data_IF_446922261311
#
_entry.id   IF_446922261311
#
_cell.length_a   1.000
_cell.length_b   1.000
_cell.length_c   1.000
_cell.angle_alpha   90.00
_cell.angle_beta   90.00
_cell.angle_gamma   90.00
#
_symmetry.space_group_name_H-M   'P 1'
#
loop_
_entity.id
_entity.type
_entity.pdbx_description
1 polymer ?
#
# COMPACT_ATOMS: atom_id res chain seq x y z
N UNK A 1 -6.85 0.85 -8.54
CA UNK A 1 -5.93 0.92 -9.36
C UNK A 1 -6.75 -0.59 -9.49
N UNK A 2 -6.18 -0.70 -11.14
CA UNK A 2 -6.45 -1.80 -11.72
C UNK A 2 -5.61 -2.83 -11.35
N UNK A 3 -6.06 -4.31 -11.71
CA UNK A 3 -4.89 -5.47 -11.00
C UNK A 3 -3.87 -5.17 -11.48
N UNK A 4 -4.29 -4.87 -12.94
CA UNK A 4 -2.35 -4.67 -13.70
C UNK A 4 -1.42 -4.42 -12.98
N UNK A 5 -1.72 -2.74 -12.72
CA UNK A 5 -0.81 -2.06 -11.64
C UNK A 5 -0.36 -2.74 -10.41
N UNK A 6 -1.26 -3.37 -9.98
CA UNK A 6 -0.66 -4.08 -8.77
C UNK A 6 0.20 -4.94 -9.24
N UNK A 7 0.14 -5.67 -10.06
CA UNK A 7 0.77 -7.12 -10.46
C UNK A 7 2.39 -6.67 -10.99
N UNK A 8 2.12 -5.23 -11.95
CA UNK A 8 3.59 -4.65 -12.27
C UNK A 8 4.73 -4.16 -10.91
N UNK A 9 3.80 -3.57 -10.08
CA UNK A 9 4.40 -3.13 -8.71
C UNK A 9 5.49 -4.69 -7.74
N UNK A 10 4.19 -5.35 -7.91
CA UNK A 10 4.81 -6.75 -7.77
C UNK A 10 5.39 -7.70 -8.16
N UNK A 11 5.88 -7.44 -9.69
CA UNK A 11 6.75 -8.66 -9.87
C UNK A 11 8.04 -8.91 -9.48
N UNK A 12 8.42 -8.16 -8.35
CA UNK A 12 10.09 -8.69 -7.88
C UNK A 12 9.77 -9.24 -7.56
N UNK A 13 8.67 -9.48 -6.09
CA UNK A 13 8.25 -10.75 -5.05
C UNK A 13 7.76 -11.87 -6.35
N UNK A 14 6.96 -11.47 -7.10
CA UNK A 14 6.37 -12.76 -8.07
C UNK A 14 7.61 -13.59 -8.51
N UNK A 15 8.68 -12.94 -9.22
CA UNK A 15 10.07 -13.31 -9.76
C UNK A 15 10.72 -14.36 -8.76
N UNK A 16 11.26 -13.55 -7.77
CA UNK A 16 11.44 -14.49 -7.01
C UNK A 16 11.27 -15.53 -6.31
N UNK A 17 9.75 -15.85 -6.08
CA UNK A 17 8.84 -16.97 -5.91
C UNK A 17 9.02 -18.19 -6.98
N UNK A 18 8.91 -17.21 -7.82
CA UNK A 18 8.98 -18.34 -9.12
C UNK A 18 10.37 -18.95 -9.35
N UNK A 19 11.63 -18.03 -9.24
CA UNK A 19 13.04 -18.59 -9.01
C UNK A 19 13.55 -19.97 -8.08
N UNK A 20 12.84 -19.25 -6.74
CA UNK A 20 13.29 -20.39 -5.97
C UNK A 20 12.19 -21.88 -5.95
N UNK A 21 10.82 -21.40 -6.64
CA UNK A 21 10.05 -23.02 -6.82
C UNK A 21 10.91 -24.01 -7.61
N UNK A 22 11.11 -23.20 -9.29
CA UNK A 22 12.12 -23.49 -9.74
C UNK A 22 13.53 -23.99 -9.41
N UNK A 23 14.33 -23.40 -8.68
CA UNK A 23 15.40 -23.83 -8.40
C UNK A 23 15.00 -25.71 -7.42
N UNK A 24 14.42 -25.34 -6.26
CA UNK A 24 13.79 -26.16 -5.46
C UNK A 24 13.11 -27.12 -6.61
N UNK A 25 12.49 -27.10 -7.62
CA UNK A 25 12.24 -28.36 -7.93
C UNK A 25 13.11 -28.73 -8.95
N UNK A 26 14.29 -28.18 -9.45
CA UNK A 26 15.83 -28.67 -10.15
C UNK A 26 16.29 -29.23 -8.99
N UNK A 27 16.83 -28.81 -7.73
CA UNK A 27 17.77 -29.49 -7.17
C UNK A 27 17.12 -31.11 -6.59
N UNK A 28 15.62 -31.14 -6.58
CA UNK A 28 14.93 -32.75 -6.20
C UNK A 28 14.84 -33.42 -7.84
N UNK A 29 14.56 -32.75 -8.88
CA UNK A 29 15.38 -33.32 -10.17
C UNK A 29 15.96 -33.76 -10.52
N UNK A 30 17.67 -33.34 -9.76
CA UNK A 30 18.67 -33.38 -10.11
C UNK A 30 19.43 -34.40 -8.90
N UNK A 31 18.56 -34.85 -8.03
CA UNK A 31 19.09 -35.78 -7.17
C UNK A 31 19.14 -37.40 -7.61
N UNK A 32 20.03 -37.89 -7.60
CA UNK A 32 19.79 -39.51 -8.62
C UNK A 32 19.16 -40.12 -7.49
N UNK A 33 19.52 -40.04 -6.22
CA UNK A 33 19.01 -41.22 -4.94
C UNK A 33 17.44 -40.82 -4.84
N UNK A 34 16.91 -40.07 -4.61
CA UNK A 34 15.22 -39.53 -4.58
C UNK A 34 14.68 -39.87 -6.28
N UNK A 35 14.00 -40.99 -6.64
CA UNK A 35 13.09 -41.57 -7.07
C UNK A 35 11.98 -41.30 -6.93
N UNK A 36 11.51 -40.30 -7.05
CA UNK A 36 10.58 -39.17 -6.82
C UNK A 36 9.57 -39.46 -8.24
N UNK A 37 8.59 -39.98 -8.34
CA UNK A 37 7.47 -39.40 -9.40
C UNK A 37 7.70 -38.13 -9.77
N UNK A 38 7.47 -37.61 -11.14
CA UNK A 38 7.70 -36.00 -11.85
C UNK A 38 5.99 -35.80 -11.09
N UNK A 39 5.00 -36.70 -11.34
CA UNK A 39 3.86 -36.14 -10.68
C UNK A 39 3.69 -35.50 -9.40
N UNK A 40 4.78 -36.46 -8.39
CA UNK A 40 4.48 -35.98 -7.23
C UNK A 40 4.90 -34.62 -6.80
N UNK A 41 6.07 -34.03 -7.50
CA UNK A 41 6.88 -32.68 -7.74
C UNK A 41 6.10 -31.97 -8.44
N UNK A 42 5.22 -32.14 -9.43
CA UNK A 42 4.18 -31.21 -9.96
C UNK A 42 2.81 -31.15 -8.72
N UNK A 43 2.42 -32.00 -7.43
CA UNK A 43 1.65 -31.41 -6.71
C UNK A 43 2.13 -30.66 -5.89
N UNK A 44 3.47 -30.66 -5.12
CA UNK A 44 4.04 -29.75 -4.12
C UNK A 44 4.25 -28.72 -4.98
N UNK A 45 4.60 -28.74 -6.74
CA UNK A 45 4.81 -27.08 -7.22
C UNK A 45 3.13 -26.26 -7.01
N UNK A 46 2.17 -26.96 -7.42
CA UNK A 46 0.67 -26.65 -7.50
C UNK A 46 0.32 -25.54 -6.38
N UNK A 47 0.69 -27.26 -4.90
CA UNK A 47 -0.04 -26.64 -3.80
C UNK A 47 0.67 -25.34 -3.42
N UNK A 48 2.02 -25.31 -3.62
CA UNK A 48 3.00 -24.42 -3.07
C UNK A 48 2.60 -22.95 -3.73
N UNK A 49 2.24 -22.85 -5.22
CA UNK A 49 1.69 -21.91 -5.95
C UNK A 49 0.32 -21.22 -5.50
N UNK A 50 -0.58 -22.36 -5.34
CA UNK A 50 -1.81 -21.82 -4.77
C UNK A 50 -1.43 -21.06 -3.72
N UNK A 51 -1.13 -21.79 -2.75
CA UNK A 51 -0.64 -21.13 -1.36
C UNK A 51 -0.39 -19.86 -1.83
N UNK A 52 0.67 -19.66 -2.64
CA UNK A 52 1.11 -18.38 -3.01
C UNK A 52 0.49 -17.53 -3.23
N UNK A 53 -0.66 -17.98 -4.47
CA UNK A 53 -1.71 -17.01 -5.15
C UNK A 53 -2.55 -16.36 -3.95
N UNK A 54 -3.04 -17.76 -3.15
CA UNK A 54 -3.88 -17.03 -1.90
C UNK A 54 -3.46 -15.51 -1.46
N UNK A 55 -1.97 -15.55 -0.95
CA UNK A 55 -1.78 -15.01 0.31
C UNK A 55 -1.05 -13.55 -0.83
N UNK A 56 -0.70 -13.50 -2.11
CA UNK A 56 -0.89 -12.24 -3.18
C UNK A 56 -2.33 -11.77 -3.13
N UNK A 57 -3.41 -12.59 -3.65
CA UNK A 57 -4.83 -12.22 -3.34
C UNK A 57 -4.98 -11.22 -2.01
N UNK A 58 -4.33 -11.75 -0.78
CA UNK A 58 -5.41 -11.52 0.51
C UNK A 58 -4.64 -10.20 0.42
N UNK A 59 -2.98 -9.96 0.04
CA UNK A 59 -2.51 -8.63 0.23
C UNK A 59 -3.00 -7.42 -0.93
N UNK A 60 -3.66 -8.43 -1.74
CA UNK A 60 -4.12 -7.25 -3.15
C UNK A 60 -5.40 -6.83 -2.59
N UNK A 61 -6.28 -7.42 -1.42
CA UNK A 61 -7.47 -6.75 -1.16
C UNK A 61 -7.44 -5.90 -0.17
N UNK A 62 -5.97 -5.91 0.69
CA UNK A 62 -5.73 -4.82 1.37
C UNK A 62 -4.84 -3.69 0.76
N UNK A 63 -4.29 -3.63 -0.14
CA UNK A 63 -3.69 -2.75 -0.68
C UNK A 63 -4.77 -1.79 -1.24
N UNK A 64 -5.83 -2.56 -2.26
CA UNK A 64 -6.42 -1.99 -2.72
C UNK A 64 -7.57 -1.47 -2.32
N UNK A 65 -8.01 -1.72 -0.91
CA UNK A 65 -8.54 -0.95 0.38
C UNK A 65 -7.98 0.25 0.60
N UNK A 66 -6.59 0.33 0.98
CA UNK A 66 -6.20 1.43 1.12
C UNK A 66 -5.97 2.66 0.50
N UNK A 67 -5.52 2.38 -1.49
CA UNK A 67 -6.08 3.00 -1.83
C UNK A 67 -7.38 3.05 -2.61
N UNK A 68 -8.45 2.74 -2.50
CA UNK A 68 -9.64 3.27 -2.66
C UNK A 68 -10.30 4.36 -1.39
N UNK A 69 -9.46 4.41 -0.27
CA UNK A 69 -9.62 5.33 0.90
C UNK A 69 -8.95 6.73 0.00
N UNK A 70 -7.35 6.52 -0.25
CA UNK A 70 -7.22 7.52 -0.66
C UNK A 70 -7.35 8.40 -2.24
N UNK A 71 -8.27 7.48 -3.03
CA UNK A 71 -9.16 8.09 -4.32
C UNK A 71 -10.31 8.50 -3.80
N UNK A 72 -10.89 8.60 -2.66
CA UNK A 72 -12.03 9.23 -2.24
C UNK A 72 -11.49 10.37 -1.52
N UNK A 73 -10.51 10.57 -1.15
CA UNK A 73 -10.10 11.98 -1.02
C UNK A 73 -9.43 12.59 -2.00
N UNK A 74 -8.95 12.24 -3.05
CA UNK A 74 -8.73 12.75 -4.22
C UNK A 74 -10.04 13.18 -5.08
N UNK A 75 -10.95 12.58 -5.17
CA UNK A 75 -12.66 13.04 -5.46
C UNK A 75 -13.04 13.85 -4.39
N UNK A 76 -12.53 13.91 -3.47
CA UNK A 76 -13.38 15.04 -2.08
C UNK A 76 -12.81 16.10 -2.00
N UNK A 77 -11.90 16.60 -2.86
CA UNK A 77 -10.89 17.67 -3.20
C UNK A 77 -10.86 18.55 -1.81
N UNK A 78 -11.73 19.37 -1.43
CA UNK A 78 -11.56 20.72 -0.08
C UNK A 78 -12.14 19.91 0.98
N UNK A 79 -13.14 19.16 1.09
CA UNK A 79 -13.45 18.49 1.98
C UNK A 79 -12.63 16.98 2.47
N UNK A 80 -11.67 17.04 1.46
CA UNK A 80 -10.73 16.18 2.13
C UNK A 80 -9.59 17.19 3.50
N UNK A 81 -10.09 18.08 3.36
CA UNK A 81 -8.89 18.99 4.61
C UNK A 81 -10.29 18.59 5.92
N UNK A 82 -10.84 18.27 5.37
CA UNK A 82 -11.81 18.14 6.99
C UNK A 82 -11.33 17.50 7.82
N UNK A 83 -11.28 16.14 7.39
CA UNK A 83 -10.82 14.97 8.52
C UNK A 83 -9.49 14.57 8.38
N UNK A 84 -8.62 13.47 9.22
CA UNK A 84 -7.34 12.56 9.11
C UNK A 84 -7.68 11.56 8.53
N UNK A 85 -6.67 10.90 7.74
CA UNK A 85 -6.65 9.92 7.23
C UNK A 85 -6.55 9.02 8.22
N UNK A 86 -7.18 8.00 8.66
CA UNK A 86 -7.37 6.40 9.02
C UNK A 86 -6.26 5.73 8.97
N UNK A 87 -5.80 5.67 10.21
CA UNK A 87 -4.26 4.94 9.74
C UNK A 87 -4.14 3.49 8.89
N UNK A 88 -3.10 3.65 8.58
CA UNK A 88 -2.47 2.01 7.82
C UNK A 88 -2.45 1.16 8.54
N UNK A 89 -2.73 -0.09 8.12
CA UNK A 89 -2.03 -1.49 9.05
C UNK A 89 -0.89 -1.73 8.20
N UNK A 90 -0.16 -1.15 7.70
CA UNK A 90 1.49 -1.61 7.27
C UNK A 90 1.93 -0.33 7.88
N UNK A 91 3.01 -0.40 8.31
CA UNK A 91 4.33 0.50 8.42
C UNK A 91 4.28 1.37 7.59
N UNK A 92 4.00 0.92 6.65
CA UNK A 92 4.26 2.30 5.37
C UNK A 92 3.21 3.06 4.95
N UNK A 93 1.74 2.39 5.17
CA UNK A 93 0.28 3.03 4.83
C UNK A 93 0.37 3.97 6.55
N UNK A 94 0.81 3.97 7.55
CA UNK A 94 1.04 4.02 8.61
C UNK A 94 1.93 5.70 8.64
N UNK A 95 3.12 5.68 7.93
CA UNK A 95 3.94 6.75 7.56
C UNK A 95 3.39 7.51 6.66
N UNK A 96 2.71 7.28 5.45
CA UNK A 96 2.16 8.12 4.73
C UNK A 96 0.54 8.64 5.47
N UNK A 97 -0.06 7.72 6.41
CA UNK A 97 -0.96 8.85 6.79
C UNK A 97 -0.53 9.49 7.64
N UNK A 98 0.91 9.48 8.68
CA UNK A 98 1.15 10.72 9.67
C UNK A 98 2.04 11.55 9.02
N UNK A 99 2.49 11.24 7.81
CA UNK A 99 3.19 12.54 7.24
C UNK A 99 1.78 13.31 6.32
N UNK A 100 0.79 12.90 5.85
CA UNK A 100 -0.10 13.33 5.58
C UNK A 100 -0.89 14.28 6.63
N UNK A 101 -1.15 13.55 7.47
CA UNK A 101 -2.14 14.35 8.53
C UNK A 101 -1.45 15.32 9.47
N UNK A 102 0.00 15.18 9.14
CA UNK A 102 1.02 16.37 9.92
C UNK A 102 1.36 17.68 8.93
N UNK A 103 1.05 17.44 7.60
CA UNK A 103 0.78 18.08 6.82
C UNK A 103 -0.64 19.03 6.47
N UNK A 104 -1.57 18.49 6.81
CA UNK A 104 -3.17 19.19 7.07
C UNK A 104 -3.12 19.88 8.05
N UNK A 105 -2.36 19.35 9.26
CA UNK A 105 -2.35 19.86 10.31
C UNK A 105 -1.48 21.87 10.34
N UNK A 106 -0.49 21.29 9.53
CA UNK A 106 0.42 22.64 9.40
C UNK A 106 -0.18 23.36 8.90
N UNK A 107 -1.02 23.14 7.31
CA UNK A 107 -1.56 23.60 6.54
C UNK A 107 -2.79 24.55 7.05
N UNK A 108 -3.76 23.82 8.00
CA UNK A 108 -4.52 24.37 9.04
C UNK A 108 -3.94 25.83 9.66
N UNK A 109 -2.46 25.47 10.21
CA UNK A 109 -2.42 26.23 11.25
C UNK A 109 -2.06 27.70 10.89
N UNK A 110 -1.31 27.30 9.34
CA UNK A 110 -0.57 28.44 8.51
C UNK A 110 -2.08 29.30 8.15
N UNK A 111 -2.96 29.09 7.99
CA UNK A 111 -4.57 29.24 7.44
C UNK A 111 -5.14 30.14 8.61
N UNK A 112 -5.18 29.29 9.83
CA UNK A 112 -5.51 29.99 11.29
C UNK A 112 -4.88 31.47 11.47
N UNK A 113 -3.07 31.02 11.29
CA UNK A 113 -2.19 32.39 11.79
C UNK A 113 -2.44 33.51 10.78
N UNK A 114 -2.76 32.96 9.36
CA UNK A 114 -3.22 34.55 8.35
C UNK A 114 -4.37 35.35 8.79
N UNK A 115 -5.52 34.03 9.11
CA UNK A 115 -6.41 35.30 9.51
C UNK A 115 -6.19 35.96 10.87
N UNK A 116 -5.87 35.38 11.62
CA UNK A 116 -5.42 35.93 12.85
C UNK A 116 -4.73 37.36 12.51
N UNK A 117 -3.86 37.40 12.07
CA UNK A 117 -3.14 38.40 11.18
C UNK A 117 -3.63 39.73 10.51
N UNK A 118 -5.17 39.39 9.85
CA UNK A 118 -5.81 40.13 9.05
C UNK A 118 -7.03 40.49 9.88
N UNK A 119 -7.12 39.57 10.94
CA UNK A 119 -8.41 40.23 11.69
C UNK A 119 -7.74 41.28 12.93
N UNK A 120 -6.36 41.25 13.52
CA UNK A 120 -5.80 42.18 14.11
C UNK A 120 -5.12 43.46 13.24
N UNK A 121 -5.20 43.44 11.84
CA UNK A 121 -4.80 44.43 11.70
C UNK A 121 -6.11 45.13 10.66
N UNK A 122 -7.32 44.38 10.89
CA UNK A 122 -8.69 45.28 10.90
C UNK A 122 -8.86 45.78 12.19
N UNK A 123 -9.10 45.15 13.28
CA UNK A 123 -9.33 46.05 14.77
C UNK A 123 -8.31 46.94 15.14
N UNK A 124 -7.16 46.97 14.59
CA UNK A 124 -6.15 47.56 14.59
C UNK A 124 -6.64 49.31 14.08
N UNK A 125 -7.19 49.12 12.47
CA UNK A 125 -7.58 50.16 11.69
C UNK A 125 -8.91 51.13 12.59
N UNK A 126 -10.15 49.75 12.83
CA UNK A 126 -11.32 50.33 13.54
C UNK A 126 -11.10 51.20 14.49
N UNK A 127 -9.82 50.50 15.47
CA UNK A 127 -9.62 51.08 16.62
C UNK A 127 -9.33 52.91 16.42
N UNK A 128 -8.52 53.49 15.41
CA UNK A 128 -8.40 54.45 15.12
C UNK A 128 -9.75 55.68 14.39
#
# INVERSE_FOLDING_TARGET
MRFRDYLKDHLSPIGGYILCVGLAALIIWLDPQHRVKAMTLWYAVLLVTLLASAFLIARYWRVRRFAARLQERIDAQEAALDWPLPGGESATEQLVTKTYNQILTQHRQQVTALLAQQQDQKDFIDSW
#
